data_IF_575639010609
#
_entry.id   IF_575639010609
#
_cell.length_a   1.000
_cell.length_b   1.000
_cell.length_c   1.000
_cell.angle_alpha   90.00
_cell.angle_beta   90.00
_cell.angle_gamma   90.00
#
_symmetry.space_group_name_H-M   'P 1'
#
loop_
_entity.id
_entity.type
_entity.pdbx_description
1 polymer ?
#
# COMPACT_ATOMS: atom_id res chain seq x y z
N UNK A 1 -15.51 5.87 17.05
CA UNK A 1 -16.17 6.20 16.18
C UNK A 1 -16.07 5.44 14.64
N UNK A 2 -17.17 5.54 14.00
CA UNK A 2 -17.01 4.93 12.37
C UNK A 2 -17.51 6.17 11.81
N UNK A 3 -17.18 6.69 10.58
CA UNK A 3 -17.46 7.36 9.46
C UNK A 3 -18.33 6.16 8.57
N UNK A 4 -19.39 7.17 8.53
CA UNK A 4 -20.14 6.56 7.19
C UNK A 4 -20.42 7.17 5.98
N UNK A 5 -20.32 6.93 4.79
CA UNK A 5 -20.51 7.41 3.12
C UNK A 5 -21.57 6.44 2.67
N UNK A 6 -22.63 7.36 2.34
CA UNK A 6 -23.63 6.94 1.84
C UNK A 6 -23.04 7.22 0.07
N UNK A 7 -23.60 6.08 -0.87
CA UNK A 7 -23.26 5.93 -2.21
C UNK A 7 -24.55 5.79 -3.23
N UNK A 8 -24.91 7.08 -4.09
CA UNK A 8 -25.85 6.63 -4.73
C UNK A 8 -25.49 6.96 -6.27
N UNK A 9 -25.77 6.33 -7.36
CA UNK A 9 -25.54 6.32 -9.08
C UNK A 9 -24.08 5.98 -8.78
N UNK A 10 -23.90 6.11 -10.16
CA UNK A 10 -22.66 6.40 -10.53
C UNK A 10 -21.20 7.12 -9.42
N UNK A 11 -20.20 6.80 -8.85
CA UNK A 11 -19.53 7.25 -8.38
C UNK A 11 -17.94 7.47 -8.78
N UNK A 12 -17.42 8.55 -8.53
CA UNK A 12 -16.17 9.25 -8.95
C UNK A 12 -14.84 8.30 -7.93
N UNK A 13 -14.41 7.88 -8.99
CA UNK A 13 -13.12 6.58 -8.08
C UNK A 13 -12.20 6.73 -8.81
N UNK A 14 -10.96 6.88 -8.21
CA UNK A 14 -9.49 6.95 -8.62
C UNK A 14 -8.76 5.81 -7.42
N UNK A 15 -8.01 5.28 -8.45
CA UNK A 15 -6.74 4.14 -7.61
C UNK A 15 -5.73 4.18 -8.40
N UNK A 16 -4.83 4.34 -7.07
CA UNK A 16 -3.36 4.76 -7.35
C UNK A 16 -2.24 4.31 -6.41
N UNK A 17 -0.64 3.69 -7.04
CA UNK A 17 0.00 3.40 -6.12
C UNK A 17 0.75 4.71 -5.66
N UNK A 18 1.22 4.55 -4.32
CA UNK A 18 1.69 5.60 -3.21
C UNK A 18 3.03 4.81 -2.80
N UNK A 19 4.38 5.49 -3.31
CA UNK A 19 5.48 4.70 -3.75
C UNK A 19 6.20 3.03 -3.44
N UNK A 20 5.52 2.85 -4.84
CA UNK A 20 5.69 1.18 -4.74
C UNK A 20 7.02 0.54 -5.14
N UNK A 21 7.49 -0.48 -3.73
CA UNK A 21 8.56 -1.00 -4.33
C UNK A 21 9.11 -0.81 -2.91
N UNK A 22 8.13 0.06 -1.66
CA UNK A 22 9.57 1.15 -0.76
C UNK A 22 8.99 0.17 0.73
N UNK A 23 9.05 0.58 1.80
CA UNK A 23 8.62 0.19 3.04
C UNK A 23 7.40 1.33 3.10
N UNK A 24 7.11 2.37 2.64
CA UNK A 24 6.33 3.27 3.03
C UNK A 24 4.81 3.08 1.50
N UNK A 25 5.31 1.68 0.70
CA UNK A 25 4.11 1.63 0.13
C UNK A 25 2.94 1.48 0.30
N UNK A 26 1.60 2.08 -0.91
CA UNK A 26 0.79 1.94 -0.28
C UNK A 26 -0.32 2.76 -1.49
N UNK A 27 -1.38 1.66 -1.61
CA UNK A 27 -2.67 1.74 -2.67
C UNK A 27 -4.07 2.53 -1.99
N UNK A 28 -4.05 3.58 -2.45
CA UNK A 28 -5.16 4.86 -2.43
C UNK A 28 -6.14 4.57 -3.09
N UNK A 29 -6.90 4.18 -2.51
CA UNK A 29 -8.41 4.15 -3.38
C UNK A 29 -9.72 5.60 -3.03
N UNK A 30 -9.96 6.23 -3.89
CA UNK A 30 -10.85 6.87 -3.98
C UNK A 30 -12.23 6.11 -4.01
N UNK A 31 -13.70 6.35 -3.18
CA UNK A 31 -14.70 6.51 -3.74
C UNK A 31 -15.60 7.86 -3.32
N UNK A 32 -16.13 8.44 -4.24
CA UNK A 32 -16.39 10.08 -3.94
C UNK A 32 -16.23 10.77 -3.04
N UNK A 33 -16.15 10.92 -2.08
CA UNK A 33 -16.33 11.80 -0.64
C UNK A 33 -14.77 11.10 0.07
N UNK A 34 -14.59 10.34 -0.28
CA UNK A 34 -14.06 9.20 1.22
C UNK A 34 -12.58 8.55 0.44
N UNK A 35 -11.23 8.82 1.16
CA UNK A 35 -10.41 7.98 0.60
C UNK A 35 -9.44 7.16 1.86
N UNK A 36 -9.10 6.16 1.03
CA UNK A 36 -8.65 5.02 2.40
C UNK A 36 -7.14 4.67 1.39
N UNK A 37 -6.40 4.78 1.95
CA UNK A 37 -4.55 4.47 2.19
C UNK A 37 -4.43 3.10 2.59
N UNK A 38 -4.10 2.02 2.12
CA UNK A 38 -3.99 0.70 2.35
C UNK A 38 -2.73 0.22 2.16
N UNK A 39 -2.13 0.06 2.87
CA UNK A 39 -0.43 0.05 3.46
C UNK A 39 0.45 -1.54 3.20
N UNK A 40 -0.89 -2.32 3.26
CA UNK A 40 0.01 -3.92 2.80
C UNK A 40 -1.27 -4.95 1.99
N UNK A 41 -0.74 -5.93 1.61
CA UNK A 41 -1.33 -6.67 0.56
C UNK A 41 -2.75 -7.56 1.02
N UNK A 42 -2.57 -7.85 2.11
CA UNK A 42 -3.66 -8.78 2.82
C UNK A 42 -4.71 -7.95 3.20
N UNK A 43 -4.87 -6.66 3.61
CA UNK A 43 -6.29 -5.46 3.57
C UNK A 43 -6.76 -5.33 2.05
N UNK A 44 -6.18 -5.31 1.33
CA UNK A 44 -6.44 -5.00 -0.14
C UNK A 44 -7.07 -5.77 -0.36
N UNK A 45 -6.74 -7.50 -0.17
CA UNK A 45 -7.42 -8.39 -0.38
C UNK A 45 -8.97 -8.78 0.62
N UNK A 46 -8.54 -8.50 1.53
CA UNK A 46 -9.81 -8.24 2.94
C UNK A 46 -10.59 -7.20 2.27
N UNK A 47 -10.53 -6.06 1.59
CA UNK A 47 -11.26 -5.11 1.33
C UNK A 47 -12.04 -5.68 -0.26
N UNK A 48 -11.48 -6.24 -1.25
CA UNK A 48 -11.86 -6.67 -2.35
C UNK A 48 -12.85 -7.69 -1.68
N UNK A 49 -12.80 -8.79 -0.83
CA UNK A 49 -13.47 -9.65 -0.70
C UNK A 49 -14.39 -9.75 -0.02
N UNK A 50 -14.81 -8.25 0.93
CA UNK A 50 -15.81 -7.98 1.51
C UNK A 50 -16.92 -7.44 0.45
N UNK A 51 -16.33 -6.45 -0.76
CA UNK A 51 -17.10 -5.74 -1.56
C UNK A 51 -17.24 -6.99 -2.68
N UNK A 52 -17.06 -7.77 -3.01
CA UNK A 52 -17.10 -9.23 -3.83
C UNK A 52 -18.56 -10.40 -3.31
N UNK A 53 -18.43 -10.40 -1.58
CA UNK A 53 -19.12 -10.49 -0.83
C UNK A 53 -20.73 -9.63 -1.24
N UNK A 54 -20.54 -8.10 -1.13
CA UNK A 54 -21.14 -7.09 -1.07
C UNK A 54 -22.16 -7.47 -2.89
N UNK A 55 -21.36 -7.94 -3.82
CA UNK A 55 -21.68 -8.15 -4.99
C UNK A 55 -23.13 -9.30 -5.15
N UNK A 56 -22.72 -10.26 -4.44
CA UNK A 56 -23.37 -11.07 -4.57
C UNK A 56 -24.96 -10.80 -4.02
N UNK A 57 -25.10 -9.82 -2.75
CA UNK A 57 -25.90 -9.59 -1.40
C UNK A 57 -26.96 -8.68 -2.48
N UNK A 58 -26.18 -7.39 -3.02
CA UNK A 58 -26.35 -6.16 -3.61
C UNK A 58 -27.49 -6.46 -4.99
N UNK A 59 -27.46 -7.39 -5.28
CA UNK A 59 -28.28 -8.15 -6.10
C UNK A 59 -29.80 -7.49 -6.18
N UNK A 60 -29.99 -7.21 -5.08
CA UNK A 60 -31.95 -6.86 -4.71
C UNK A 60 -31.62 -5.12 -4.71
N UNK A 61 -30.41 -4.63 -4.85
CA UNK A 61 -30.83 -3.08 -4.67
C UNK A 61 -31.07 -2.62 -5.70
N UNK A 62 -31.97 -1.44 -5.50
CA UNK A 62 -32.48 -0.73 -6.76
C UNK A 62 -31.31 -0.61 -8.46
N UNK A 63 -31.74 -0.72 -8.92
CA UNK A 63 -30.94 -0.60 -10.52
C UNK A 63 -31.03 0.93 -11.06
N UNK A 64 -32.32 1.96 -10.42
CA UNK A 64 -32.20 2.96 -10.54
C UNK A 64 -31.92 4.31 -9.46
N UNK A 65 -30.90 4.99 -9.49
CA UNK A 65 -30.67 5.87 -8.34
C UNK A 65 -31.66 6.47 -7.73
N UNK A 66 -32.16 6.99 -6.43
CA UNK A 66 -32.52 7.83 -6.24
C UNK A 66 -31.79 8.77 -5.36
N UNK A 67 -31.83 10.01 -5.98
CA UNK A 67 -30.98 12.12 -5.46
C UNK A 67 -31.30 11.80 -4.25
N UNK A 68 -32.42 12.13 -4.11
CA UNK A 68 -32.96 12.34 -2.37
C UNK A 68 -32.40 11.71 -1.30
N UNK A 69 -31.80 9.99 -1.62
CA UNK A 69 -31.39 9.51 -0.85
C UNK A 69 -29.97 10.16 0.29
N UNK A 70 -29.09 10.78 -0.78
CA UNK A 70 -28.13 11.63 -0.41
C UNK A 70 -27.43 13.38 -0.99
N UNK A 71 -28.11 14.19 -0.10
CA UNK A 71 -28.00 15.21 -0.23
C UNK A 71 -26.72 15.88 -0.54
N UNK A 72 -26.08 16.67 -1.27
CA UNK A 72 -24.19 16.58 -1.46
C UNK A 72 -24.41 17.78 0.27
N UNK A 73 -22.88 17.60 0.49
CA UNK A 73 -22.63 18.90 1.53
C UNK A 73 -21.79 19.83 0.40
N UNK A 74 -22.59 21.23 0.73
CA UNK A 74 -22.38 21.72 0.27
C UNK A 74 -20.93 22.64 0.71
N UNK A 75 -19.92 23.33 -0.32
CA UNK A 75 -18.68 23.97 0.09
C UNK A 75 -18.14 22.72 0.55
N UNK A 76 -17.90 21.74 0.21
CA UNK A 76 -16.86 20.69 0.64
C UNK A 76 -16.19 20.41 -1.04
N UNK A 77 -15.04 20.48 -0.97
CA UNK A 77 -13.98 20.19 -2.31
C UNK A 77 -13.25 19.17 -1.84
N UNK A 78 -12.81 18.73 -0.88
CA UNK A 78 -12.05 17.54 -0.35
C UNK A 78 -12.65 16.29 0.13
N UNK A 79 -12.03 15.26 0.38
CA UNK A 79 -12.51 13.91 0.85
C UNK A 79 -13.34 14.52 2.50
N UNK A 80 -14.58 13.95 2.45
CA UNK A 80 -15.34 14.11 3.90
C UNK A 80 -14.62 13.25 4.89
N UNK A 81 -13.71 12.21 4.10
CA UNK A 81 -13.32 10.85 5.06
C UNK A 81 -11.93 10.59 4.63
N UNK A 82 -10.86 10.49 5.54
CA UNK A 82 -9.65 9.84 5.29
C UNK A 82 -9.19 8.91 6.20
N UNK A 83 -9.03 7.54 5.53
CA UNK A 83 -8.51 6.54 6.49
C UNK A 83 -7.91 5.72 5.76
N UNK A 84 -6.29 5.16 6.58
CA UNK A 84 -5.24 4.71 6.60
C UNK A 84 -5.66 2.88 7.37
N UNK A 85 -5.40 2.48 5.98
CA UNK A 85 -5.72 1.00 6.57
C UNK A 85 -4.33 0.49 6.81
N UNK A 86 -4.11 -1.13 7.73
CA UNK A 86 -3.32 -2.16 7.47
C UNK A 86 -3.52 -3.41 8.43
N UNK A 87 -3.10 -4.62 8.62
CA UNK A 87 -3.36 -4.95 9.47
C UNK A 87 -4.64 -5.84 9.36
N UNK A 88 -4.83 -6.09 7.95
CA UNK A 88 -6.64 -6.59 8.35
C UNK A 88 -7.95 -6.20 8.75
N UNK A 89 -8.15 -4.81 8.94
CA UNK A 89 -9.18 -4.44 10.10
C UNK A 89 -10.25 -5.25 9.43
N UNK A 90 -11.17 -4.75 10.50
CA UNK A 90 -12.67 -5.59 10.21
C UNK A 90 -13.35 -5.28 8.93
N UNK A 91 -13.56 -6.05 7.92
CA UNK A 91 -13.96 -5.94 6.42
C UNK A 91 -15.43 -6.85 6.80
N UNK A 92 -16.46 -6.61 5.87
CA UNK A 92 -17.26 -6.97 5.99
C UNK A 92 -18.64 -6.32 5.21
N UNK A 93 -19.80 -7.45 4.32
CA UNK A 93 -20.75 -6.87 3.81
C UNK A 93 -21.59 -7.50 4.06
N UNK A 94 -23.22 -6.19 4.26
CA UNK A 94 -24.24 -6.67 4.86
C UNK A 94 -25.34 -6.05 4.32
N UNK A 95 -26.41 -6.82 3.57
CA UNK A 95 -27.51 -6.14 2.96
C UNK A 95 -28.58 -5.90 4.44
N UNK A 96 -28.92 -4.53 4.30
CA UNK A 96 -30.43 -4.54 5.13
C UNK A 96 -31.33 -4.00 4.51
N UNK A 97 -32.26 -4.51 5.03
CA UNK A 97 -34.29 -4.66 4.23
C UNK A 97 -35.36 -4.02 5.22
N UNK A 98 -35.20 -3.19 5.19
CA UNK A 98 -36.23 -2.24 6.62
C UNK A 98 -37.64 -2.15 5.65
N UNK A 99 -38.51 -2.59 6.53
CA UNK A 99 -40.32 -2.58 6.01
C UNK A 99 -40.27 -0.98 5.31
N UNK A 100 -40.87 -1.00 4.30
CA UNK A 100 -41.22 0.31 3.74
C UNK A 100 -39.94 1.38 3.76
N UNK A 101 -38.88 0.67 3.61
CA UNK A 101 -37.54 1.41 3.34
C UNK A 101 -37.08 0.49 1.95
N UNK A 102 -36.44 1.43 0.75
CA UNK A 102 -35.26 0.73 -0.37
C UNK A 102 -34.47 -0.28 0.82
N UNK A 103 -34.16 -1.21 0.11
CA UNK A 103 -32.84 -1.81 0.45
C UNK A 103 -31.47 -1.01 0.15
N UNK A 104 -30.05 -1.43 1.66
CA UNK A 104 -29.29 -0.62 1.69
C UNK A 104 -28.17 -1.56 1.81
N UNK A 105 -27.28 -1.88 1.29
CA UNK A 105 -26.13 -2.58 1.15
C UNK A 105 -25.13 -2.10 2.12
N UNK A 106 -24.50 -2.58 3.58
CA UNK A 106 -23.70 -1.56 4.22
C UNK A 106 -22.43 -2.44 4.03
N UNK A 107 -21.14 -1.88 3.65
CA UNK A 107 -20.20 -2.87 3.31
C UNK A 107 -19.06 -1.75 4.48
N UNK A 108 -18.64 -2.37 5.58
CA UNK A 108 -17.85 -1.97 6.76
C UNK A 108 -16.00 -2.69 5.90
N UNK A 109 -15.61 -0.84 6.18
CA UNK A 109 -13.98 -1.45 5.63
C UNK A 109 -12.73 -0.84 7.16
N UNK A 110 -13.13 -1.48 8.19
CA UNK A 110 -12.22 -1.12 9.46
C UNK A 110 -13.50 0.01 10.20
N UNK A 111 -12.95 1.45 9.92
CA UNK A 111 -13.56 2.64 10.38
C UNK A 111 -14.36 3.07 9.57
N UNK A 112 -14.25 2.84 8.23
CA UNK A 112 -15.34 3.27 7.22
C UNK A 112 -16.54 2.55 6.92
N UNK A 113 -17.53 3.32 6.78
CA UNK A 113 -19.19 2.23 6.36
C UNK A 113 -19.46 2.90 5.24
N UNK A 114 -19.74 2.21 3.65
CA UNK A 114 -20.66 2.46 2.76
C UNK A 114 -21.39 2.51 3.03
N UNK A 115 -22.58 3.25 2.97
CA UNK A 115 -24.29 2.72 2.70
C UNK A 115 -24.19 2.82 1.40
N UNK A 116 -25.05 1.50 0.68
CA UNK A 116 -24.53 1.46 -1.20
C UNK A 116 -26.02 1.46 -1.07
N UNK A 117 -26.37 2.38 -1.79
CA UNK A 117 -28.19 2.57 -2.25
C UNK A 117 -28.69 1.83 -4.19
N UNK A 118 -28.00 1.67 -4.48
CA UNK A 118 -28.28 1.43 -5.59
C UNK A 118 -27.11 0.18 -6.46
N UNK A 119 -27.15 -0.24 -7.36
CA UNK A 119 -26.44 -1.20 -8.39
C UNK A 119 -25.52 -0.36 -9.19
N UNK A 120 -25.38 0.82 -9.54
CA UNK A 120 -24.25 2.04 -10.31
C UNK A 120 -23.43 1.88 -8.84
N UNK A 121 -24.08 2.65 -7.49
CA UNK A 121 -23.19 3.04 -6.72
C UNK A 121 -22.11 1.54 -6.15
N UNK A 122 -22.79 0.61 -6.24
CA UNK A 122 -21.91 -0.62 -6.22
C UNK A 122 -20.99 -1.01 -7.32
N UNK A 123 -21.77 -1.21 -8.42
CA UNK A 123 -19.99 -1.73 -9.33
C UNK A 123 -19.14 -0.66 -9.29
N UNK A 124 -19.66 0.77 -9.61
CA UNK A 124 -17.99 1.73 -9.82
C UNK A 124 -17.49 1.47 -8.46
N UNK A 125 -17.77 1.36 -7.04
CA UNK A 125 -17.22 1.26 -5.85
C UNK A 125 -16.29 -0.05 -5.94
N UNK A 126 -16.93 -1.33 -6.44
CA UNK A 126 -16.24 -3.01 -6.41
C UNK A 126 -15.38 -2.98 -7.31
N UNK A 127 -15.70 -2.34 -8.36
CA UNK A 127 -14.84 -2.39 -9.83
C UNK A 127 -13.20 -1.18 -9.00
N UNK A 128 -13.38 -0.57 -8.17
CA UNK A 128 -12.24 0.68 -7.82
C UNK A 128 -11.27 -0.44 -6.77
N UNK A 129 -11.58 -1.33 -6.05
CA UNK A 129 -11.55 -2.46 -4.95
C UNK A 129 -10.42 -3.61 -5.98
N UNK A 130 -11.39 -4.09 -7.09
CA UNK A 130 -11.39 -4.80 -7.42
C UNK A 130 -9.30 -4.24 -8.70
N UNK A 131 -9.57 -3.40 -9.00
CA UNK A 131 -8.36 -2.27 -9.20
C UNK A 131 -6.85 -2.23 -8.21
N UNK A 132 -7.60 -1.87 -7.34
CA UNK A 132 -6.74 -1.56 -5.83
C UNK A 132 -6.29 -3.01 -5.50
N UNK A 133 -6.69 -4.10 -5.49
CA UNK A 133 -6.49 -5.54 -5.69
C UNK A 133 -5.07 -5.98 -6.61
N UNK A 134 -5.78 -5.44 -7.99
CA UNK A 134 -4.81 -5.65 -9.27
C UNK A 134 -3.88 -4.72 -8.87
N UNK A 135 -3.84 -3.99 -8.38
CA UNK A 135 -2.66 -2.78 -8.21
C UNK A 135 -1.52 -3.20 -6.84
N UNK A 136 -1.90 -3.66 -6.26
CA UNK A 136 -1.45 -4.30 -4.93
C UNK A 136 -0.69 -5.19 -5.23
N UNK A 137 -0.61 -5.86 -6.06
CA UNK A 137 0.45 -6.96 -6.50
C UNK A 137 1.75 -6.97 -6.95
N UNK A 138 1.68 -5.24 -7.77
CA UNK A 138 3.05 -4.80 -8.14
C UNK A 138 3.20 -3.46 -7.03
N UNK A 139 2.78 -3.17 -6.04
CA UNK A 139 2.79 -2.07 -5.06
C UNK A 139 3.98 -2.30 -4.13
N UNK A 140 3.19 -3.36 -3.74
CA UNK A 140 4.00 -3.94 -2.08
C UNK A 140 5.35 -5.07 -2.76
N UNK A 141 6.38 -4.88 -2.23
CA UNK A 141 7.52 -5.86 -2.27
C UNK A 141 6.75 -7.24 -1.60
N UNK A 142 7.37 -7.97 -2.44
CA UNK A 142 6.71 -9.71 -1.91
C UNK A 142 7.47 -9.49 -0.41
N UNK A 143 7.02 -9.91 0.85
CA UNK A 143 7.56 -10.44 1.48
C UNK A 143 8.81 -11.00 1.56
N UNK A 144 10.02 -10.44 2.34
CA UNK A 144 11.44 -11.47 2.17
C UNK A 144 11.21 -12.54 2.84
N UNK A 145 11.20 -13.42 2.01
CA UNK A 145 10.81 -14.92 3.22
C UNK A 145 11.52 -14.54 4.49
N UNK A 146 10.48 -14.91 5.48
CA UNK A 146 11.61 -14.81 7.11
C UNK A 146 12.03 -16.17 7.22
N UNK A 147 12.58 -17.11 6.53
CA UNK A 147 13.11 -17.86 6.44
C UNK A 147 14.57 -17.58 5.66
N UNK A 148 14.88 -16.77 4.78
CA UNK A 148 15.77 -15.66 4.03
C UNK A 148 16.56 -14.64 5.33
N UNK A 149 15.50 -13.87 5.21
CA UNK A 149 15.96 -12.94 6.31
C UNK A 149 16.71 -13.49 7.93
N UNK A 150 15.95 -14.72 8.42
CA UNK A 150 16.56 -15.56 9.42
C UNK A 150 18.37 -15.96 9.15
N UNK A 151 18.28 -16.42 7.97
CA UNK A 151 19.30 -16.85 7.35
C UNK A 151 20.38 -15.73 6.64
N UNK A 152 19.89 -15.03 6.69
CA UNK A 152 20.71 -13.46 6.34
C UNK A 152 21.27 -12.86 8.12
N UNK A 153 20.32 -12.87 8.92
CA UNK A 153 20.85 -12.57 10.53
C UNK A 153 21.81 -13.69 10.85
N UNK A 154 20.98 -14.62 10.96
CA UNK A 154 22.13 -15.81 11.13
C UNK A 154 23.69 -16.03 10.04
N UNK A 155 23.86 -15.65 9.02
CA UNK A 155 25.16 -15.25 8.50
C UNK A 155 26.12 -13.95 9.19
N UNK A 156 25.14 -13.02 8.69
CA UNK A 156 25.51 -11.56 9.43
C UNK A 156 26.08 -12.00 11.02
N UNK A 157 25.25 -12.73 11.97
CA UNK A 157 25.85 -13.17 13.29
C UNK A 157 27.05 -14.21 13.22
N UNK A 158 26.89 -15.33 12.25
CA UNK A 158 28.05 -15.93 12.02
C UNK A 158 29.57 -15.25 11.51
N UNK A 159 29.38 -14.22 10.94
CA UNK A 159 30.57 -13.53 10.30
C UNK A 159 31.03 -12.39 11.59
N UNK A 160 30.07 -11.54 12.37
CA UNK A 160 30.74 -10.84 13.35
C UNK A 160 31.21 -12.10 14.71
N UNK A 161 30.85 -12.90 14.90
CA UNK A 161 31.31 -14.03 15.72
C UNK A 161 32.16 -15.12 15.24
N UNK A 162 32.67 -15.29 14.11
CA UNK A 162 34.00 -15.65 13.59
C UNK A 162 35.24 -15.11 14.12
N UNK A 163 35.38 -16.07 15.17
CA UNK A 163 37.12 -15.97 15.55
C UNK A 163 38.08 -15.11 14.48
N UNK A 164 38.29 -14.15 15.08
CA UNK A 164 39.76 -13.60 14.17
C UNK A 164 40.68 -14.66 14.37
N UNK A 165 40.94 -14.87 12.85
CA UNK A 165 41.86 -16.17 12.46
C UNK A 165 43.29 -15.39 12.57
N UNK A 166 43.94 -15.27 14.03
CA UNK A 166 45.18 -15.21 14.17
C UNK A 166 45.80 -15.76 13.44
N UNK A 167 46.43 -14.31 12.53
CA UNK A 167 47.32 -14.81 10.91
C UNK A 167 48.41 -15.04 11.70
N UNK A 168 49.25 -16.46 10.98
CA UNK A 168 50.45 -16.65 11.60
C UNK A 168 51.63 -15.69 11.73
N UNK A 169 52.18 -15.85 12.77
CA UNK A 169 52.88 -14.79 13.27
C UNK A 169 53.54 -14.25 12.12
N UNK A 170 54.20 -13.16 12.12
CA UNK A 170 55.47 -12.40 11.04
C UNK A 170 56.33 -11.72 12.38
N UNK A 171 57.26 -12.43 11.86
CA UNK A 171 58.70 -11.86 12.45
C UNK A 171 59.52 -12.35 11.60
N UNK A 172 59.80 -11.22 10.48
CA UNK A 172 61.21 -10.73 10.46
C UNK A 172 62.90 -10.70 10.13
N UNK A 173 63.71 -10.49 9.90
CA UNK A 173 63.79 -9.72 8.62
C UNK A 173 64.79 -9.90 7.66
N UNK A 174 65.52 -9.65 6.45
CA UNK A 174 66.37 -9.59 6.16
C UNK A 174 66.45 -7.86 5.23
N UNK A 175 67.66 -7.63 5.35
CA UNK A 175 67.91 -6.66 4.91
C UNK A 175 69.43 -7.10 4.44
N UNK A 176 70.00 -6.67 3.09
CA UNK A 176 69.75 -5.25 2.43
C UNK A 176 70.17 -5.37 0.80
N UNK A 177 70.79 -4.86 -0.20
CA UNK A 177 70.65 -3.51 -0.56
C UNK A 177 70.73 -3.35 -1.94
N UNK A 178 69.48 -2.39 -3.02
CA UNK A 178 70.04 -1.68 -3.99
C UNK A 178 69.28 -0.05 -4.43
N UNK A 179 69.74 0.44 -4.48
CA UNK A 179 69.33 1.74 -5.06
C UNK A 179 70.58 2.37 -5.55
N UNK A 180 70.41 3.25 -6.66
CA UNK A 180 69.26 4.07 -6.85
C UNK A 180 68.86 3.79 -8.46
N UNK A 181 67.82 4.63 -9.46
CA UNK A 181 67.87 6.09 -9.77
C UNK A 181 66.61 6.48 -10.10
N UNK A 182 66.54 8.33 -9.82
CA UNK A 182 65.48 8.60 -10.60
C UNK A 182 64.73 8.83 -12.10
N UNK A 183 63.99 8.88 -12.27
CA UNK A 183 63.04 10.36 -13.44
C UNK A 183 62.47 10.71 -13.14
N UNK A 184 62.26 12.08 -13.29
CA UNK A 184 61.65 13.49 -12.63
C UNK A 184 60.87 14.35 -14.21
N UNK A 185 59.62 14.11 -14.25
CA UNK A 185 58.61 15.18 -14.67
C UNK A 185 57.20 14.97 -14.16
N UNK A 186 56.59 16.04 -13.77
CA UNK A 186 57.04 17.41 -13.31
C UNK A 186 55.86 18.01 -14.81
N UNK A 187 54.82 18.32 -14.65
CA UNK A 187 54.00 19.57 -15.50
C UNK A 187 52.33 19.19 -15.19
N UNK A 188 51.96 19.65 -14.34
CA UNK A 188 51.14 21.11 -14.44
C UNK A 188 49.74 20.86 -15.72
N UNK A 189 48.52 21.57 -15.01
CA UNK A 189 47.62 22.36 -15.56
C UNK A 189 46.53 21.53 -14.99
N UNK A 190 45.01 22.33 -14.77
CA UNK A 190 44.73 23.76 -14.48
C UNK A 190 43.42 24.93 -15.46
N UNK A 191 42.46 24.33 -15.56
CA UNK A 191 41.79 25.27 -15.61
C UNK A 191 40.30 24.51 -15.22
N UNK A 192 39.47 25.59 -15.30
CA UNK A 192 38.89 26.33 -14.90
C UNK A 192 37.87 27.21 -16.37
N UNK A 193 36.69 27.00 -16.09
CA UNK A 193 35.26 27.43 -16.57
C UNK A 193 34.46 27.41 -15.71
N UNK A 194 33.61 28.20 -15.47
CA UNK A 194 32.84 29.35 -15.99
C UNK A 194 31.46 28.34 -16.18
#
# INVERSE_FOLDING_TARGET
MKAIVALVGPQDVTVTAHRPGTDGAAVGVRVGGSLIYINDLDTVQAFHAAWRSGIEQGRTLPTRPDPDLVRPVWGVSEPVVMMSAADVPPSHARLERTPGRPACLWITLGRVVFGVHDQLALRSAAAAFRQADQLAATTFLPEPDLSVRYRAEATVQRLLNAPRRAGPDRATPVAAAAAPSPQRFLRMRSERAR
#
